data_IF_709407682613
#
_entry.id   IF_709407682613
#
_cell.length_a   1.000
_cell.length_b   1.000
_cell.length_c   1.000
_cell.angle_alpha   90.00
_cell.angle_beta   90.00
_cell.angle_gamma   90.00
#
_symmetry.space_group_name_H-M   'P 1'
#
loop_
_entity.id
_entity.type
_entity.pdbx_description
1 polymer ?
#
# COMPACT_ATOMS: atom_id res chain seq x y z
N UNK A 1 21.15 -11.39 -6.35
CA UNK A 1 21.30 -12.66 -6.08
C UNK A 1 19.98 -12.59 -7.31
N UNK A 2 20.50 -14.35 -7.87
CA UNK A 2 19.19 -14.87 -8.54
C UNK A 2 18.29 -14.93 -7.41
N UNK A 3 17.16 -14.85 -7.99
CA UNK A 3 15.72 -15.07 -7.25
C UNK A 3 15.71 -16.47 -6.16
N UNK A 4 16.32 -17.18 -7.01
CA UNK A 4 16.61 -18.66 -5.47
C UNK A 4 17.88 -18.92 -4.52
N UNK A 5 18.59 -17.85 -5.26
CA UNK A 5 19.72 -17.40 -3.86
C UNK A 5 18.89 -16.84 -2.69
N UNK A 6 18.46 -15.94 -2.98
CA UNK A 6 17.57 -14.90 -1.92
C UNK A 6 16.71 -15.63 -1.22
N UNK A 7 15.87 -16.99 -1.45
CA UNK A 7 15.60 -17.69 -0.87
C UNK A 7 16.09 -18.91 -0.18
N UNK A 8 16.93 -19.31 -0.59
CA UNK A 8 18.09 -19.99 0.29
C UNK A 8 18.79 -18.82 1.26
N UNK A 9 19.09 -17.80 0.89
CA UNK A 9 19.75 -16.89 2.19
C UNK A 9 18.53 -16.91 3.09
N UNK A 10 17.31 -16.18 2.65
CA UNK A 10 16.14 -16.40 4.06
C UNK A 10 16.01 -17.54 4.55
N UNK A 11 15.96 -18.65 4.15
CA UNK A 11 15.97 -19.90 4.85
C UNK A 11 17.22 -20.39 5.75
N UNK A 12 18.42 -19.74 5.68
CA UNK A 12 19.75 -19.80 5.97
C UNK A 12 19.79 -18.92 7.81
N UNK A 13 18.54 -17.95 7.38
CA UNK A 13 18.80 -17.20 8.56
C UNK A 13 17.69 -17.42 9.66
N UNK A 14 17.81 -18.41 10.87
CA UNK A 14 16.70 -18.38 11.88
C UNK A 14 16.17 -17.70 12.63
N UNK A 15 16.67 -16.34 12.76
CA UNK A 15 16.54 -15.43 13.45
C UNK A 15 15.84 -14.22 12.71
N UNK A 16 15.89 -14.31 11.48
CA UNK A 16 14.93 -13.24 10.45
C UNK A 16 13.67 -12.83 10.78
N UNK A 17 13.27 -11.72 11.36
CA UNK A 17 11.97 -11.33 11.65
C UNK A 17 11.90 -9.87 10.70
N UNK A 18 12.64 -9.33 9.76
CA UNK A 18 12.34 -8.41 9.17
C UNK A 18 13.20 -8.33 7.45
N UNK A 19 12.39 -8.03 7.08
CA UNK A 19 13.06 -8.26 5.39
C UNK A 19 12.86 -7.32 4.36
N UNK A 20 13.90 -7.02 3.99
CA UNK A 20 13.49 -5.41 2.84
C UNK A 20 14.21 -6.25 1.69
N UNK A 21 13.61 -6.41 0.45
CA UNK A 21 13.52 -7.18 -0.66
C UNK A 21 13.61 -5.88 -1.65
N UNK A 22 14.59 -5.19 -1.77
CA UNK A 22 14.75 -3.95 -2.95
C UNK A 22 15.44 -4.57 -4.41
N UNK A 23 15.26 -4.16 -5.61
CA UNK A 23 15.25 -4.38 -6.82
C UNK A 23 15.59 -3.20 -7.60
N UNK A 24 16.44 -2.94 -7.93
CA UNK A 24 16.49 -1.18 -8.76
C UNK A 24 17.17 -1.46 -10.03
N UNK A 25 17.72 -2.98 -10.76
CA UNK A 25 18.28 -3.24 -12.09
C UNK A 25 16.99 -3.83 -13.35
N UNK A 26 16.85 -2.58 -13.95
CA UNK A 26 16.37 -2.33 -15.06
C UNK A 26 17.03 -3.59 -16.35
N UNK A 27 17.67 -4.69 -15.85
CA UNK A 27 18.11 -5.72 -16.33
C UNK A 27 17.22 -6.68 -16.93
N UNK A 28 17.22 -7.17 -18.29
CA UNK A 28 16.36 -8.36 -18.63
C UNK A 28 16.73 -9.74 -18.30
N UNK A 29 16.64 -10.26 -17.09
CA UNK A 29 17.01 -11.49 -15.86
C UNK A 29 15.64 -12.13 -16.96
N UNK A 30 16.13 -13.15 -17.73
CA UNK A 30 14.94 -14.46 -17.93
C UNK A 30 14.77 -14.63 -16.55
N UNK A 31 13.54 -14.36 -15.99
CA UNK A 31 13.29 -15.40 -14.87
C UNK A 31 13.15 -16.87 -14.99
N UNK A 32 14.42 -17.21 -15.21
CA UNK A 32 14.20 -19.03 -15.31
C UNK A 32 13.63 -19.93 -14.62
N UNK A 33 12.89 -20.50 -15.21
CA UNK A 33 11.74 -21.50 -14.80
C UNK A 33 12.53 -22.10 -13.33
N UNK A 34 11.62 -21.29 -12.08
CA UNK A 34 12.13 -21.68 -10.73
C UNK A 34 11.44 -23.45 -10.67
N UNK A 35 12.49 -23.77 -10.37
CA UNK A 35 12.34 -25.70 -9.85
C UNK A 35 11.70 -25.17 -8.03
N UNK A 36 10.45 -25.96 -8.00
CA UNK A 36 10.09 -25.06 -6.45
C UNK A 36 11.05 -26.27 -5.78
N UNK A 37 11.74 -24.68 -5.06
CA UNK A 37 12.78 -25.17 -3.65
C UNK A 37 11.99 -25.69 -2.46
N UNK A 38 12.24 -26.68 -2.01
CA UNK A 38 11.90 -27.84 -0.83
C UNK A 38 12.55 -26.82 -0.01
N UNK A 39 12.55 -26.05 0.81
CA UNK A 39 13.03 -25.72 2.09
C UNK A 39 12.46 -26.53 2.95
N UNK A 40 13.17 -27.04 3.99
CA UNK A 40 12.82 -28.05 5.11
C UNK A 40 12.49 -26.98 6.63
N UNK A 41 12.74 -25.81 6.64
CA UNK A 41 12.10 -25.03 7.46
C UNK A 41 12.35 -23.55 6.86
N UNK A 42 11.30 -22.85 7.52
CA UNK A 42 11.78 -20.92 7.27
C UNK A 42 11.79 -20.35 8.72
N UNK A 43 12.18 -19.18 8.75
CA UNK A 43 12.20 -18.07 9.55
C UNK A 43 11.06 -18.09 10.39
N UNK A 44 11.19 -17.70 10.86
CA UNK A 44 9.36 -17.02 11.68
C UNK A 44 8.65 -15.69 10.86
N UNK A 45 9.50 -14.80 10.09
CA UNK A 45 9.19 -13.52 9.14
C UNK A 45 7.36 -12.81 9.79
N UNK A 46 8.04 -12.33 11.07
CA UNK A 46 7.06 -11.76 11.52
C UNK A 46 7.57 -10.41 11.77
N UNK A 47 8.05 -9.84 11.24
CA UNK A 47 8.73 -8.27 11.38
C UNK A 47 8.03 -7.60 10.24
N UNK A 48 8.60 -6.79 9.48
CA UNK A 48 8.41 -5.85 8.42
C UNK A 48 8.66 -6.69 7.36
N UNK A 49 7.90 -6.76 6.18
CA UNK A 49 8.26 -6.79 4.73
C UNK A 49 8.16 -5.68 3.92
N UNK A 50 9.33 -5.34 3.33
CA UNK A 50 9.82 -4.33 2.26
C UNK A 50 9.69 -4.88 0.54
N UNK A 51 8.87 -4.30 -0.06
CA UNK A 51 9.06 -4.77 -1.45
C UNK A 51 8.64 -3.96 -2.55
N UNK A 52 9.84 -3.64 -2.89
CA UNK A 52 10.60 -2.60 -4.02
C UNK A 52 10.87 -3.32 -5.18
N UNK A 53 10.11 -3.31 -6.32
CA UNK A 53 10.56 -4.30 -7.12
C UNK A 53 9.92 -3.40 -9.25
N UNK A 54 11.07 -2.91 -9.90
CA UNK A 54 10.57 -2.01 -10.74
C UNK A 54 10.37 -3.18 -11.84
N UNK A 55 10.19 -4.58 -11.66
CA UNK A 55 9.46 -5.25 -12.44
C UNK A 55 8.17 -5.89 -12.26
N UNK A 56 7.48 -5.69 -10.98
CA UNK A 56 6.56 -6.43 -10.36
C UNK A 56 7.23 -7.59 -8.74
N UNK A 57 5.89 -7.86 -8.76
CA UNK A 57 6.73 -8.15 -7.24
C UNK A 57 6.65 -10.03 -6.92
N UNK A 58 6.21 -10.26 -8.57
CA UNK A 58 5.35 -11.68 -8.58
C UNK A 58 6.30 -12.99 -8.07
N UNK A 59 7.52 -13.00 -8.82
CA UNK A 59 8.34 -13.90 -8.26
C UNK A 59 8.88 -14.17 -6.80
N UNK A 60 9.06 -12.97 -6.36
CA UNK A 60 9.36 -13.41 -5.08
C UNK A 60 8.16 -13.09 -3.90
N UNK A 61 7.39 -12.85 -4.58
CA UNK A 61 5.85 -13.44 -3.83
C UNK A 61 5.86 -14.30 -4.00
N UNK A 62 5.57 -15.42 -4.94
CA UNK A 62 5.88 -16.89 -4.76
C UNK A 62 6.87 -17.27 -4.23
N UNK A 63 7.98 -16.98 -4.16
CA UNK A 63 8.79 -17.52 -3.31
C UNK A 63 8.67 -17.24 -1.71
N UNK A 64 8.29 -16.27 -1.18
CA UNK A 64 7.77 -16.33 0.14
C UNK A 64 6.20 -16.90 0.27
N UNK A 65 5.53 -17.23 -0.50
CA UNK A 65 4.37 -17.99 -0.10
C UNK A 65 4.58 -19.35 -0.42
N UNK A 66 5.91 -19.79 -0.64
CA UNK A 66 5.55 -21.39 -0.91
C UNK A 66 6.79 -21.87 0.36
N UNK A 67 7.28 -20.67 0.94
CA UNK A 67 7.60 -21.03 2.89
C UNK A 67 6.96 -22.19 3.24
N UNK A 68 7.61 -23.25 3.85
CA UNK A 68 6.99 -24.20 4.67
C UNK A 68 6.16 -23.84 6.02
N UNK A 69 6.55 -22.37 6.73
CA UNK A 69 5.71 -21.77 7.17
C UNK A 69 5.05 -20.85 7.54
N UNK A 70 4.86 -20.86 5.49
CA UNK A 70 4.04 -19.59 5.41
C UNK A 70 4.92 -17.94 5.82
N UNK A 71 3.61 -16.75 5.60
CA UNK A 71 4.19 -15.45 6.09
C UNK A 71 3.68 -14.84 7.10
N UNK A 72 4.57 -14.11 8.02
CA UNK A 72 3.39 -14.16 9.73
C UNK A 72 3.62 -12.03 9.58
N UNK A 73 4.24 -11.47 8.45
CA UNK A 73 4.77 -10.09 8.37
C UNK A 73 3.65 -9.37 9.50
N UNK A 74 3.98 -8.43 10.24
CA UNK A 74 3.09 -7.31 10.91
C UNK A 74 3.06 -6.08 9.93
N UNK A 75 4.13 -5.50 9.16
CA UNK A 75 4.23 -4.55 8.41
C UNK A 75 4.15 -5.02 7.00
N UNK A 76 3.21 -4.89 5.85
CA UNK A 76 3.69 -5.07 3.92
C UNK A 76 3.74 -3.74 4.06
N UNK A 77 4.81 -3.25 3.28
CA UNK A 77 5.01 -2.27 2.22
C UNK A 77 5.17 -2.36 0.90
N UNK A 78 4.80 -2.37 0.10
CA UNK A 78 4.51 -2.29 -1.47
C UNK A 78 4.67 -1.69 -2.06
N UNK A 79 5.57 -1.95 -3.42
CA UNK A 79 5.36 -1.10 -4.76
C UNK A 79 4.48 -1.84 -5.36
N UNK A 80 3.15 -0.78 -6.29
CA UNK A 80 2.30 -0.99 -7.46
C UNK A 80 2.76 -0.71 -8.21
N UNK A 81 3.68 -1.64 -9.19
CA UNK A 81 4.16 -0.99 -10.83
C UNK A 81 2.92 -1.62 -11.90
N UNK A 82 2.30 -2.61 -11.93
CA UNK A 82 1.62 -3.01 -13.04
C UNK A 82 0.62 -4.02 -12.19
N UNK A 83 -0.66 -4.03 -13.17
CA UNK A 83 -2.35 -4.71 -12.53
C UNK A 83 -2.10 -6.04 -12.49
N UNK A 84 -0.82 -6.69 -12.52
CA UNK A 84 -0.49 -8.01 -12.24
C UNK A 84 0.02 -7.98 -10.96
N UNK A 85 0.69 -7.21 -10.45
CA UNK A 85 1.29 -6.71 -9.06
C UNK A 85 0.13 -6.66 -7.78
N UNK A 86 -1.20 -6.48 -8.13
CA UNK A 86 -2.21 -6.41 -6.98
C UNK A 86 -2.81 -7.32 -6.98
N UNK A 87 -3.04 -8.35 -8.13
CA UNK A 87 -3.20 -9.97 -7.65
C UNK A 87 -2.27 -10.38 -6.36
N UNK A 88 -0.99 -10.21 -6.69
CA UNK A 88 0.47 -10.61 -5.79
C UNK A 88 0.08 -9.65 -4.55
N UNK A 89 0.08 -8.84 -4.74
CA UNK A 89 -0.43 -8.13 -3.35
C UNK A 89 -1.40 -8.55 -2.28
N UNK A 90 -2.34 -9.22 -3.25
CA UNK A 90 -3.90 -9.05 -2.25
C UNK A 90 -3.46 -11.00 -1.91
N UNK A 91 -2.72 -11.51 -2.34
CA UNK A 91 -2.16 -12.87 -2.09
C UNK A 91 -1.28 -12.66 -1.19
N UNK A 92 -0.41 -11.68 -1.33
CA UNK A 92 0.55 -11.30 0.20
C UNK A 92 -0.19 -11.12 1.48
N UNK A 93 -1.06 -9.91 1.69
CA UNK A 93 -1.93 -9.82 2.29
C UNK A 93 -2.87 -10.86 3.25
N UNK A 94 -3.50 -11.98 1.68
CA UNK A 94 -4.30 -12.90 2.63
C UNK A 94 -3.22 -14.22 3.23
N UNK A 95 -1.44 -14.03 2.40
CA UNK A 95 -0.76 -14.98 3.57
C UNK A 95 -0.55 -14.64 5.15
N UNK A 96 -0.76 -13.30 4.94
CA UNK A 96 -0.35 -12.87 6.00
C UNK A 96 -1.32 -12.41 7.37
N UNK A 97 -2.63 -12.34 6.88
CA UNK A 97 -3.94 -11.69 7.19
C UNK A 97 -4.28 -11.99 8.77
N UNK A 98 -3.93 -12.58 9.34
CA UNK A 98 -3.64 -12.84 10.56
C UNK A 98 -2.78 -12.33 11.66
N UNK A 99 -1.37 -11.72 10.90
CA UNK A 99 -0.75 -10.96 11.31
C UNK A 99 -0.56 -9.19 11.33
N UNK A 100 -1.06 -9.39 10.17
CA UNK A 100 -0.88 -8.08 9.02
C UNK A 100 -1.36 -6.72 10.09
N UNK A 101 -0.73 -6.03 10.71
CA UNK A 101 -0.94 -4.61 11.11
C UNK A 101 -1.20 -2.93 10.90
N UNK A 102 -0.15 -3.25 9.77
CA UNK A 102 -0.03 -2.25 8.73
C UNK A 102 -0.04 -2.64 7.51
N UNK A 103 -0.37 -1.91 6.53
CA UNK A 103 -0.28 -2.22 5.45
C UNK A 103 0.65 -0.52 4.57
N UNK A 104 1.47 -0.63 3.83
CA UNK A 104 1.79 0.93 2.96
C UNK A 104 1.85 -0.13 1.60
N UNK A 105 0.89 1.28 0.76
CA UNK A 105 0.89 0.58 -0.94
C UNK A 105 1.50 1.81 -1.43
N UNK A 106 2.54 1.80 -2.27
CA UNK A 106 3.15 2.99 -2.83
C UNK A 106 2.93 2.43 -5.11
N UNK A 107 2.32 3.74 -5.41
CA UNK A 107 1.33 3.25 -6.40
C UNK A 107 2.53 3.92 -7.85
N UNK A 108 3.20 3.36 -8.28
CA UNK A 108 4.18 4.32 -9.23
C UNK A 108 3.24 4.53 -10.86
N UNK A 109 3.80 6.03 -11.51
CA UNK A 109 3.04 6.40 -12.80
C UNK A 109 3.07 5.47 -13.83
N UNK A 110 3.31 4.43 -13.83
CA UNK A 110 3.74 3.88 -15.27
C UNK A 110 2.89 2.69 -15.82
N UNK A 111 2.16 2.77 -15.08
CA UNK A 111 0.80 1.14 -15.67
C UNK A 111 -0.63 1.89 -16.05
N UNK A 112 -0.67 3.08 -15.79
CA UNK A 112 -2.32 3.08 -16.31
C UNK A 112 -2.60 3.75 -17.50
N UNK A 113 -2.81 2.41 -18.02
CA UNK A 113 -3.78 2.08 -19.12
C UNK A 113 -4.45 0.93 -19.09
N UNK A 114 -5.77 0.70 -18.55
CA UNK A 114 -6.89 -0.14 -18.63
C UNK A 114 -7.88 -0.38 -17.78
N UNK A 115 -8.87 0.10 -17.53
CA UNK A 115 -10.40 -0.21 -17.46
C UNK A 115 -10.91 -1.20 -16.50
N UNK A 116 -10.85 -1.62 -15.61
CA UNK A 116 -10.70 -2.70 -14.54
C UNK A 116 -10.20 -2.43 -13.20
N UNK A 117 -11.02 -1.60 -12.34
CA UNK A 117 -10.92 -1.11 -10.63
C UNK A 117 -10.46 -2.43 -10.04
N UNK A 118 -9.14 -2.96 -10.23
CA UNK A 118 -8.42 -3.74 -9.30
C UNK A 118 -8.75 -2.82 -8.01
N UNK A 119 -9.00 -3.33 -6.69
CA UNK A 119 -7.76 -2.86 -5.80
C UNK A 119 -7.66 -3.70 -4.58
N UNK A 120 -7.04 -3.53 -3.43
CA UNK A 120 -6.36 -4.23 -2.33
C UNK A 120 -7.54 -4.91 -1.81
N UNK A 121 -7.62 -5.71 -1.67
CA UNK A 121 -8.73 -6.70 -0.74
C UNK A 121 -8.20 -7.04 0.79
N UNK A 122 -8.68 -5.46 1.59
CA UNK A 122 -8.33 -6.01 3.07
C UNK A 122 -9.33 -7.24 3.79
N UNK A 123 -10.28 -7.37 3.40
CA UNK A 123 -11.28 -8.10 4.28
C UNK A 123 -10.88 -9.38 4.92
N UNK A 124 -9.97 -10.06 4.92
CA UNK A 124 -9.57 -11.44 5.40
C UNK A 124 -8.67 -10.87 6.53
N UNK A 125 -7.65 -9.28 6.49
CA UNK A 125 -6.40 -8.68 7.19
C UNK A 125 -7.06 -8.69 8.79
N UNK A 126 -7.73 -9.17 9.20
CA UNK A 126 -8.79 -9.22 10.65
C UNK A 126 -7.98 -8.23 11.82
N UNK A 127 -6.87 -8.18 12.37
CA UNK A 127 -5.57 -7.77 12.94
C UNK A 127 -5.16 -6.25 12.17
N UNK A 128 -5.71 -5.47 11.18
CA UNK A 128 -5.29 -4.67 10.50
C UNK A 128 -5.23 -3.43 11.33
N UNK A 129 -4.43 -2.53 11.64
CA UNK A 129 -5.17 -0.94 12.24
C UNK A 129 -4.81 0.02 11.01
N UNK A 130 -3.89 0.16 10.80
CA UNK A 130 -3.63 1.16 9.95
C UNK A 130 -3.70 0.57 8.39
N UNK A 131 -3.79 2.07 7.32
CA UNK A 131 -3.16 1.82 5.89
C UNK A 131 -2.39 3.21 5.62
N UNK A 132 -1.69 2.88 4.96
CA UNK A 132 -0.57 4.08 4.10
C UNK A 132 -0.82 3.69 1.93
N UNK A 133 -0.92 4.81 1.56
CA UNK A 133 -1.21 5.18 0.38
C UNK A 133 -0.09 6.32 -0.20
N UNK A 134 0.94 5.94 -0.73
CA UNK A 134 1.72 6.80 -0.85
C UNK A 134 0.89 7.03 -3.05
N UNK A 135 0.63 8.55 -2.96
CA UNK A 135 0.06 8.33 -3.96
C UNK A 135 1.34 9.14 -5.13
N UNK A 136 1.41 8.55 -5.93
CA UNK A 136 2.23 9.53 -7.12
C UNK A 136 1.30 10.60 -7.99
N UNK A 137 0.02 10.64 -8.12
CA UNK A 137 -0.92 11.12 -8.70
C UNK A 137 -2.53 10.86 -8.34
N UNK A 138 -3.07 11.95 -7.51
CA UNK A 138 -4.23 12.07 -7.31
C UNK A 138 -5.51 11.53 -8.20
N UNK A 139 -5.45 11.32 -9.47
CA UNK A 139 -5.64 10.66 -10.26
C UNK A 139 -5.98 9.29 -10.57
N UNK A 140 -5.29 7.95 -9.23
CA UNK A 140 -5.37 6.87 -8.60
C UNK A 140 -6.73 6.90 -7.97
N UNK A 141 -7.28 6.38 -8.89
CA UNK A 141 -9.01 5.76 -7.87
C UNK A 141 -8.72 4.74 -6.97
N UNK A 142 -7.59 3.87 -7.23
CA UNK A 142 -7.30 2.79 -6.54
C UNK A 142 -6.86 2.79 -4.92
N UNK A 143 -6.59 3.84 -4.05
CA UNK A 143 -6.48 4.31 -3.48
C UNK A 143 -8.01 4.62 -2.39
N UNK A 144 -9.07 5.09 -3.30
CA UNK A 144 -10.36 5.85 -3.07
C UNK A 144 -11.34 4.55 -3.09
N UNK A 145 -10.49 3.48 -3.72
CA UNK A 145 -11.93 1.91 -4.20
C UNK A 145 -11.47 0.96 -2.49
N UNK A 146 -9.62 0.97 -2.73
CA UNK A 146 -9.28 0.29 -1.09
C UNK A 146 -9.69 1.33 0.08
N UNK A 147 -10.17 2.11 0.15
CA UNK A 147 -10.41 2.57 1.26
C UNK A 147 -11.93 2.36 1.56
N UNK A 148 -12.62 2.38 0.58
CA UNK A 148 -14.03 2.54 0.46
C UNK A 148 -14.46 0.82 0.92
N UNK A 149 -13.85 -0.30 0.72
CA UNK A 149 -13.72 -1.58 1.10
C UNK A 149 -13.31 -1.84 2.36
N UNK A 150 -12.36 -1.37 2.69
CA UNK A 150 -11.50 -1.79 4.28
C UNK A 150 -12.28 -1.12 5.19
N UNK A 151 -13.07 0.05 5.58
CA UNK A 151 -13.59 0.57 6.47
C UNK A 151 -15.12 -0.11 6.52
N UNK A 152 -15.71 -0.44 5.46
CA UNK A 152 -16.87 -1.13 5.78
C UNK A 152 -16.78 -1.73 6.79
N UNK A 153 -15.92 -2.90 7.15
CA UNK A 153 -15.86 -4.11 7.53
C UNK A 153 -14.58 -3.95 8.99
N UNK A 154 -14.17 -3.13 9.09
CA UNK A 154 -12.86 -3.04 10.18
C UNK A 154 -13.75 -1.81 11.35
N UNK A 155 -13.63 -2.89 12.63
CA UNK A 155 -14.44 -2.15 13.80
C UNK A 155 -12.97 -1.70 14.58
N UNK A 156 -11.64 -2.19 14.61
CA UNK A 156 -10.47 -2.13 15.19
C UNK A 156 -9.45 -1.13 14.35
N UNK A 157 -9.92 -0.27 12.97
CA UNK A 157 -9.29 0.05 12.23
C UNK A 157 -9.09 1.66 12.90
N UNK A 158 -7.78 2.11 13.24
CA UNK A 158 -7.51 2.88 13.22
C UNK A 158 -6.80 4.11 12.90
N UNK A 159 -6.22 3.82 11.64
CA UNK A 159 -5.15 5.14 10.77
C UNK A 159 -5.53 4.96 9.24
N UNK A 160 -5.79 5.87 8.78
CA UNK A 160 -5.63 6.39 7.39
C UNK A 160 -4.67 7.08 7.29
N UNK A 161 -3.47 7.01 6.38
CA UNK A 161 -2.33 7.75 5.66
C UNK A 161 -2.63 7.75 4.25
N UNK A 162 -2.52 9.02 3.72
CA UNK A 162 -2.50 9.44 2.12
C UNK A 162 -1.08 10.29 2.30
N UNK A 163 -0.14 10.10 1.70
CA UNK A 163 0.74 10.79 1.12
C UNK A 163 0.50 11.66 -0.18
N UNK A 164 0.63 12.37 -0.09
CA UNK A 164 0.08 13.46 -1.46
C UNK A 164 1.18 13.60 -2.40
N UNK A 165 1.10 13.61 -3.76
CA UNK A 165 2.42 13.70 -5.38
C UNK A 165 3.23 15.21 -4.78
N UNK A 166 4.27 14.99 -5.07
CA UNK A 166 5.25 15.99 -5.05
C UNK A 166 4.56 16.90 -6.09
N UNK A 167 5.03 18.25 -5.85
CA UNK A 167 4.10 19.62 -6.77
C UNK A 167 4.61 19.50 -7.82
N UNK A 168 5.17 18.94 -8.12
CA UNK A 168 5.44 19.79 -9.86
C UNK A 168 4.44 18.40 -10.90
N UNK A 169 3.94 17.43 -10.10
CA UNK A 169 3.10 16.71 -11.52
C UNK A 169 1.60 17.33 -11.52
N UNK A 170 0.97 18.19 -10.29
CA UNK A 170 -0.37 18.31 -10.15
C UNK A 170 -0.37 19.76 -10.75
N UNK A 171 -0.76 19.72 -11.57
CA UNK A 171 -1.56 20.59 -11.88
C UNK A 171 -3.16 20.15 -11.89
N UNK A 172 -3.77 20.32 -10.48
CA UNK A 172 -4.88 19.38 -10.08
C UNK A 172 -5.67 19.74 -10.30
N UNK A 173 -6.39 20.98 -11.20
CA UNK A 173 -6.77 21.54 -12.40
C UNK A 173 -7.80 20.49 -13.23
N UNK A 174 -6.58 19.85 -13.52
CA UNK A 174 -6.82 18.68 -14.77
C UNK A 174 -7.60 17.68 -14.62
N UNK A 175 -7.59 17.01 -13.38
CA UNK A 175 -8.19 15.90 -13.23
C UNK A 175 -9.72 16.24 -13.90
N UNK A 176 -10.22 15.03 -14.10
CA UNK A 176 -11.67 14.80 -14.38
C UNK A 176 -12.48 15.02 -13.64
N UNK A 177 -14.15 15.26 -14.34
CA UNK A 177 -15.16 15.54 -12.96
C UNK A 177 -15.26 14.17 -12.50
N UNK A 178 -14.75 13.31 -12.95
CA UNK A 178 -15.14 11.76 -12.77
C UNK A 178 -14.32 11.35 -11.10
N UNK A 179 -12.78 11.91 -11.64
CA UNK A 179 -11.79 11.44 -10.35
C UNK A 179 -12.54 12.15 -8.93
N UNK A 180 -12.58 13.39 -9.30
CA UNK A 180 -13.08 14.68 -8.31
C UNK A 180 -14.53 13.52 -7.61
N UNK A 181 -15.39 13.22 -8.85
CA UNK A 181 -16.85 12.64 -7.84
C UNK A 181 -16.36 11.44 -6.72
N UNK A 182 -15.10 10.89 -7.44
CA UNK A 182 -14.97 9.82 -6.51
C UNK A 182 -14.05 9.81 -5.27
N UNK A 183 -13.50 11.20 -4.81
CA UNK A 183 -12.86 11.69 -4.12
C UNK A 183 -14.32 12.28 -3.00
N UNK A 184 -14.69 12.98 -3.63
CA UNK A 184 -15.58 13.61 -3.02
C UNK A 184 -17.07 12.07 -1.98
N UNK A 185 -17.26 11.39 -2.46
CA UNK A 185 -17.71 10.13 -2.44
C UNK A 185 -17.14 9.10 -1.30
N UNK A 186 -15.81 9.17 -1.21
CA UNK A 186 -14.99 8.79 -0.15
C UNK A 186 -15.26 9.51 1.00
N UNK A 187 -14.76 11.26 0.86
CA UNK A 187 -15.21 11.88 1.61
C UNK A 187 -16.71 11.61 2.34
N UNK A 188 -17.36 12.13 1.86
CA UNK A 188 -18.82 11.62 2.38
C UNK A 188 -18.85 10.57 3.15
N UNK A 189 -18.73 9.63 2.65
CA UNK A 189 -18.44 8.03 3.20
C UNK A 189 -17.52 8.37 4.42
N UNK A 190 -16.56 8.73 4.75
CA UNK A 190 -15.61 8.57 5.49
C UNK A 190 -16.00 9.33 6.99
N UNK A 191 -16.22 10.93 6.39
CA UNK A 191 -17.17 12.02 7.15
C UNK A 191 -18.63 11.05 7.65
N UNK A 192 -19.14 10.04 7.14
CA UNK A 192 -20.68 9.54 7.66
C UNK A 192 -19.93 8.15 8.64
N UNK A 193 -19.43 7.33 8.41
CA UNK A 193 -18.66 6.24 9.20
C UNK A 193 -17.78 7.18 10.81
N UNK A 194 -17.69 8.07 10.45
CA UNK A 194 -16.68 8.93 11.37
C UNK A 194 -17.34 9.25 12.76
N UNK A 195 -16.88 8.44 13.93
CA UNK A 195 -17.33 8.75 15.10
C UNK A 195 -15.71 9.05 16.01
N UNK A 196 -16.13 10.45 17.50
CA UNK A 196 -15.04 10.60 18.19
C UNK A 196 -14.08 9.31 18.22
N UNK A 197 -13.06 8.34 18.55
CA UNK A 197 -12.22 7.83 18.74
C UNK A 197 -12.61 6.52 17.24
N UNK A 198 -12.90 6.67 16.68
CA UNK A 198 -13.09 5.52 15.30
C UNK A 198 -11.75 5.34 14.84
N UNK A 199 -11.27 6.50 13.98
CA UNK A 199 -9.96 6.30 13.15
C UNK A 199 -9.65 7.76 13.04
N UNK A 200 -8.16 8.08 12.87
CA UNK A 200 -7.55 9.53 12.31
C UNK A 200 -6.89 8.99 11.14
N UNK A 201 -7.32 9.95 9.90
CA UNK A 201 -6.75 10.82 8.68
C UNK A 201 -5.15 11.37 8.88
N UNK A 202 -4.43 11.09 8.57
CA UNK A 202 -3.51 11.46 7.96
C UNK A 202 -2.94 11.68 6.88
N UNK A 203 -3.28 13.89 6.73
CA UNK A 203 -2.71 13.86 4.91
C UNK A 203 -1.07 14.27 5.08
N UNK A 204 0.13 13.88 4.50
CA UNK A 204 1.25 13.99 4.66
C UNK A 204 1.79 14.39 3.08
N UNK A 205 2.78 15.82 3.00
CA UNK A 205 2.99 16.15 1.88
C UNK A 205 4.40 16.74 2.49
N UNK A 206 5.10 16.69 1.11
CA UNK A 206 6.58 16.94 1.55
C UNK A 206 7.30 17.82 0.98
N UNK A 207 6.36 19.07 -0.05
CA UNK A 207 7.09 20.10 -0.46
C UNK A 207 6.11 21.38 -0.77
N UNK A 208 5.06 21.30 -0.45
CA UNK A 208 4.06 22.07 -0.54
C UNK A 208 3.65 23.34 0.67
N UNK A 209 3.47 24.04 0.39
CA UNK A 209 3.73 25.45 1.90
C UNK A 209 2.26 24.61 2.15
N UNK A 210 2.05 25.20 3.89
CA UNK A 210 0.76 24.01 4.16
C UNK A 210 -0.25 24.95 4.16
N UNK A 211 -0.21 26.06 3.71
CA UNK A 211 -1.86 26.96 2.69
C UNK A 211 -2.30 25.91 1.35
N UNK A 212 -1.03 25.58 0.80
CA UNK A 212 -1.41 24.85 -0.31
C UNK A 212 -1.46 23.48 -0.02
N UNK A 213 -1.28 22.80 1.10
CA UNK A 213 -1.87 21.20 1.61
C UNK A 213 -2.62 21.80 2.03
N UNK A 214 -3.09 22.13 2.64
CA UNK A 214 -4.39 23.05 3.18
C UNK A 214 -5.64 23.08 2.21
N UNK A 215 -5.46 23.98 1.20
CA UNK A 215 -6.40 23.72 0.20
C UNK A 215 -6.89 22.95 -1.01
N UNK A 216 -5.47 21.81 -0.92
CA UNK A 216 -5.81 20.44 -1.33
C UNK A 216 -6.42 19.72 -0.69
N UNK A 217 -6.28 19.83 0.91
CA UNK A 217 -6.98 18.81 1.81
C UNK A 217 -8.57 18.79 2.01
N UNK A 218 -9.00 20.23 1.49
CA UNK A 218 -10.29 20.77 1.10
C UNK A 218 -10.80 20.67 0.38
N UNK A 219 -10.52 20.76 -0.64
CA UNK A 219 -10.35 19.97 -2.43
C UNK A 219 -10.94 18.07 -2.14
N UNK A 220 -10.09 17.75 -1.72
CA UNK A 220 -9.68 15.83 -1.30
C UNK A 220 -11.24 15.36 -0.61
N UNK A 221 -11.04 16.26 0.99
CA UNK A 221 -11.59 15.56 1.69
C UNK A 221 -12.60 16.24 2.38
N UNK A 222 -13.68 17.53 2.02
CA UNK A 222 -14.22 18.67 2.46
C UNK A 222 -14.79 18.42 4.02
N UNK A 223 -15.39 17.12 3.67
CA UNK A 223 -16.61 17.30 5.21
C UNK A 223 -15.80 16.66 6.14
N UNK A 224 -14.69 15.92 5.86
CA UNK A 224 -13.70 15.12 6.97
C UNK A 224 -12.75 16.51 7.27
N UNK A 225 -12.21 17.79 6.73
CA UNK A 225 -11.47 18.74 6.72
C UNK A 225 -12.37 19.65 7.71
N UNK A 226 -13.83 20.06 7.28
CA UNK A 226 -14.67 20.46 8.48
C UNK A 226 -14.89 20.45 9.56
N UNK A 227 -15.03 19.01 9.86
CA UNK A 227 -15.31 18.23 10.79
C UNK A 227 -13.94 18.80 11.82
N UNK A 228 -12.71 18.45 11.54
CA UNK A 228 -11.00 18.61 12.14
C UNK A 228 -10.85 17.10 12.25
N UNK A 229 -11.14 16.54 11.29
CA UNK A 229 -10.74 14.89 11.08
C UNK A 229 -9.42 14.82 10.41
N UNK A 230 -9.20 15.53 9.70
CA UNK A 230 -7.73 15.35 8.89
C UNK A 230 -6.89 16.41 9.33
N UNK A 231 -5.72 15.38 9.62
CA UNK A 231 -4.50 16.10 10.17
C UNK A 231 -3.34 16.46 9.40
N UNK A 232 -2.70 17.04 8.89
CA UNK A 232 -1.95 17.71 7.61
C UNK A 232 -0.58 17.40 8.37
N UNK A 233 0.17 16.43 7.61
CA UNK A 233 1.84 16.47 8.22
C UNK A 233 2.63 16.86 7.21
N UNK A 234 3.24 17.79 7.32
CA UNK A 234 4.99 17.89 6.55
C UNK A 234 5.88 16.87 6.82
N UNK A 235 5.98 15.90 5.88
CA UNK A 235 6.77 15.02 5.78
C UNK A 235 8.17 15.09 6.05
N UNK A 236 8.71 16.42 6.01
CA UNK A 236 9.90 16.84 6.70
C UNK A 236 10.35 16.87 8.30
N UNK A 237 8.62 17.04 9.22
CA UNK A 237 8.26 16.96 10.12
C UNK A 237 8.82 15.10 10.71
N UNK A 238 8.52 14.25 9.95
CA UNK A 238 8.21 12.73 10.50
C UNK A 238 9.68 12.39 10.50
#
# INVERSE_FOLDING_TARGET
LLPSQVSKLICSLPFLEDLDITCYKVGSYDCDNDTPLRYPASPPLTGTLELCWARGIESTARQLLDLPNGIHFRLLDCMWYREDDLQWINTLVDGCADTLHYCCIRVERSSLVTSQVACVDFSRATKLKGVEFQLEDLSDVSAVMALKTLIADYRDFQEITICLPDDDSVDGRRQTEEVHGQWMDLDRFLAHLWKPDAFRVWLIYRTRGEGEACELAEWLLPEMTKKGIVELVDYDAL
#
